data_IF_041412966553
#
_entry.id   IF_041412966553
#
_cell.length_a   1.000
_cell.length_b   1.000
_cell.length_c   1.000
_cell.angle_alpha   90.00
_cell.angle_beta   90.00
_cell.angle_gamma   90.00
#
_symmetry.space_group_name_H-M   'P 1'
#
loop_
_entity.id
_entity.type
_entity.pdbx_description
1 polymer ?
#
# COMPACT_ATOMS: atom_id res chain seq x y z
N UNK A 1 -10.13 -5.45 -26.97
CA UNK A 1 -10.27 -6.38 -26.03
C UNK A 1 -10.42 -6.17 -24.94
N UNK A 2 -10.82 -6.47 -24.44
CA UNK A 2 -11.81 -6.53 -23.08
C UNK A 2 -11.13 -6.93 -21.98
N UNK A 3 -9.88 -6.40 -20.68
CA UNK A 3 -9.08 -6.97 -19.71
C UNK A 3 -10.12 -7.72 -18.78
N UNK A 4 -9.37 -8.89 -18.53
CA UNK A 4 -9.53 -9.98 -17.72
C UNK A 4 -10.04 -9.88 -16.58
N UNK A 5 -10.79 -9.70 -15.59
CA UNK A 5 -11.23 -8.86 -13.74
C UNK A 5 -10.21 -9.90 -13.24
N UNK A 6 -9.37 -8.56 -12.91
CA UNK A 6 -8.65 -9.30 -11.89
C UNK A 6 -9.18 -9.31 -10.23
N UNK A 7 -9.43 -10.28 -10.06
CA UNK A 7 -9.98 -10.17 -8.39
C UNK A 7 -8.42 -9.83 -7.39
N UNK A 8 -8.74 -8.98 -6.45
CA UNK A 8 -7.39 -8.39 -5.59
C UNK A 8 -8.15 -8.07 -4.43
N UNK A 9 -7.11 -8.24 -3.47
CA UNK A 9 -7.18 -7.92 -1.74
C UNK A 9 -6.66 -6.73 -1.69
N UNK A 10 -7.20 -5.84 -1.23
CA UNK A 10 -7.15 -4.53 -0.59
C UNK A 10 -6.97 -3.97 0.44
N UNK A 11 -5.82 -3.59 1.18
CA UNK A 11 -6.27 -2.75 2.72
C UNK A 11 -6.31 -1.11 2.31
N UNK A 12 -8.03 -0.89 2.84
CA UNK A 12 -8.22 0.58 3.09
C UNK A 12 -7.71 1.42 4.39
N UNK A 13 -6.40 2.06 4.56
CA UNK A 13 -6.28 2.84 6.16
C UNK A 13 -7.00 3.88 5.75
N UNK A 14 -7.59 3.98 6.81
CA UNK A 14 -7.66 5.60 7.22
C UNK A 14 -7.41 6.56 7.92
N UNK A 15 -7.43 7.75 7.84
CA UNK A 15 -6.40 8.87 8.60
C UNK A 15 -6.43 8.88 10.24
N UNK A 16 -7.39 8.13 10.54
CA UNK A 16 -7.77 7.39 11.94
C UNK A 16 -6.69 6.25 12.46
N UNK A 17 -6.40 5.93 11.82
CA UNK A 17 -5.72 4.34 11.97
C UNK A 17 -6.65 3.45 11.84
N UNK A 18 -7.42 3.54 11.41
CA UNK A 18 -8.42 2.44 11.10
C UNK A 18 -8.13 1.85 9.87
N UNK A 19 -8.48 0.79 9.50
CA UNK A 19 -8.65 -0.48 8.49
C UNK A 19 -9.16 -0.92 8.13
N UNK A 20 -9.21 -1.63 7.14
CA UNK A 20 -10.27 -2.72 6.51
C UNK A 20 -9.52 -3.54 5.75
N UNK A 21 -9.90 -4.56 5.42
CA UNK A 21 -10.13 -5.43 4.10
C UNK A 21 -11.03 -5.26 3.19
N UNK A 22 -10.52 -4.95 2.01
CA UNK A 22 -11.58 -5.11 0.60
C UNK A 22 -11.34 -5.96 0.14
N UNK A 23 -12.15 -6.57 -0.99
CA UNK A 23 -12.52 -7.42 -1.87
C UNK A 23 -12.51 -7.05 -3.02
N UNK A 24 -12.19 -6.18 -4.52
CA UNK A 24 -12.35 -5.83 -5.23
C UNK A 24 -11.73 -5.85 -6.85
N UNK A 25 -12.01 -5.26 -7.91
CA UNK A 25 -11.39 -5.60 -8.90
C UNK A 25 -10.65 -4.56 -9.36
N UNK A 26 -9.26 -4.83 -9.23
CA UNK A 26 -8.02 -3.45 -9.84
C UNK A 26 -8.69 -3.05 -11.12
N UNK A 27 -9.27 -3.61 -12.11
CA UNK A 27 -9.56 -3.59 -13.30
C UNK A 27 -8.71 -3.66 -14.29
N UNK A 28 -7.74 -2.68 -15.19
CA UNK A 28 -6.71 -2.60 -16.10
C UNK A 28 -5.62 -2.17 -15.14
N UNK A 29 -5.21 -2.32 -13.97
CA UNK A 29 -4.72 -1.85 -13.26
C UNK A 29 -2.82 -2.37 -13.77
N UNK A 30 -2.08 -1.48 -14.25
CA UNK A 30 -0.55 -1.58 -14.20
C UNK A 30 0.26 -1.58 -13.13
N UNK A 31 0.42 -2.26 -11.95
CA UNK A 31 1.22 -2.01 -10.93
C UNK A 31 2.61 -2.00 -11.07
N UNK A 32 3.80 -0.92 -10.72
CA UNK A 32 5.17 -0.86 -10.86
C UNK A 32 5.35 -1.12 -9.53
N UNK A 33 6.42 -2.36 -9.57
CA UNK A 33 7.06 -2.94 -8.83
C UNK A 33 7.97 -2.05 -7.90
N UNK A 34 7.95 -1.70 -6.49
CA UNK A 34 8.64 -0.79 -6.21
C UNK A 34 10.43 -1.34 -6.04
N UNK A 35 11.19 -0.88 -6.47
CA UNK A 35 12.63 -0.99 -6.04
C UNK A 35 12.78 -0.90 -4.57
N UNK A 36 13.85 -1.94 -4.37
CA UNK A 36 14.01 -1.82 -2.90
C UNK A 36 15.13 -0.66 -2.77
N UNK A 37 15.21 -0.45 -1.44
CA UNK A 37 15.91 0.96 -0.98
C UNK A 37 15.99 2.50 -1.44
N UNK A 38 14.36 2.76 -1.97
CA UNK A 38 14.11 3.74 -2.83
C UNK A 38 12.65 4.00 -2.17
N UNK A 39 13.23 5.50 -2.10
CA UNK A 39 12.23 6.15 -1.40
C UNK A 39 11.02 7.05 -2.44
N UNK A 40 9.98 6.35 -2.40
CA UNK A 40 9.03 7.01 -3.28
C UNK A 40 7.80 8.34 -2.71
N UNK A 41 7.36 9.21 -3.41
CA UNK A 41 6.20 10.19 -3.08
C UNK A 41 5.17 10.28 -4.19
N UNK A 42 4.31 10.12 -3.04
CA UNK A 42 2.56 10.06 -3.73
C UNK A 42 1.25 10.50 -2.38
N UNK A 43 0.47 11.28 -3.64
CA UNK A 43 -0.59 11.60 -2.73
C UNK A 43 -0.17 11.93 -1.50
N UNK A 44 0.41 12.53 -0.90
CA UNK A 44 0.91 13.32 0.33
C UNK A 44 1.38 12.23 0.99
N UNK A 45 2.15 10.54 0.40
CA UNK A 45 2.79 10.22 1.52
C UNK A 45 3.81 9.38 0.93
N UNK A 46 4.94 9.17 1.59
CA UNK A 46 6.15 8.81 1.68
C UNK A 46 6.16 7.34 1.82
N UNK A 47 6.70 6.23 0.92
CA UNK A 47 7.09 4.69 1.20
C UNK A 47 8.15 4.60 1.02
N UNK A 48 8.95 3.62 1.72
CA UNK A 48 10.17 3.08 1.77
C UNK A 48 10.13 1.35 1.75
N UNK A 49 10.32 1.03 1.14
CA UNK A 49 10.63 -0.50 0.61
C UNK A 49 11.90 -1.23 1.16
N UNK A 50 12.10 -2.35 1.60
CA UNK A 50 12.99 -3.34 2.21
C UNK A 50 12.49 -4.60 1.75
N UNK A 51 13.92 -5.51 2.04
CA UNK A 51 12.94 -7.06 1.44
C UNK A 51 12.39 -7.45 2.51
N UNK A 52 12.27 -7.30 3.36
CA UNK A 52 11.08 -7.44 5.11
C UNK A 52 10.01 -6.69 4.96
N UNK A 53 10.24 -4.77 5.06
CA UNK A 53 9.64 -4.09 5.56
C UNK A 53 8.92 -3.27 4.15
N UNK A 54 7.53 -3.03 4.04
CA UNK A 54 7.25 -1.68 2.91
C UNK A 54 6.63 -0.85 4.05
N UNK A 55 6.84 0.58 4.26
CA UNK A 55 6.80 1.37 5.14
C UNK A 55 5.90 2.49 4.22
N UNK A 56 4.81 3.05 4.72
CA UNK A 56 4.39 4.18 4.53
C UNK A 56 4.11 5.30 5.30
N UNK A 57 4.47 6.41 5.37
CA UNK A 57 4.25 7.37 6.62
C UNK A 57 3.24 8.60 5.29
N UNK A 58 2.17 8.78 6.55
CA UNK A 58 1.54 10.40 5.67
C UNK A 58 1.73 11.51 6.03
N UNK A 59 2.37 12.33 5.22
CA UNK A 59 3.10 13.47 5.27
C UNK A 59 2.18 14.45 6.49
N UNK A 60 1.34 14.54 6.70
CA UNK A 60 0.70 15.41 6.71
C UNK A 60 -0.03 14.88 8.26
N UNK A 61 0.11 13.99 8.36
CA UNK A 61 -0.63 13.27 9.85
C UNK A 61 0.77 12.68 11.04
N UNK A 62 2.12 12.42 9.93
CA UNK A 62 2.75 11.81 10.28
C UNK A 62 2.46 10.36 10.85
N UNK A 63 1.64 9.32 10.80
CA UNK A 63 1.14 8.03 10.56
C UNK A 63 1.48 7.49 9.86
N UNK A 64 1.93 5.93 10.45
CA UNK A 64 2.51 5.03 9.51
C UNK A 64 1.80 4.28 9.74
N UNK A 65 2.38 3.25 8.49
CA UNK A 65 1.62 1.63 8.45
C UNK A 65 3.35 0.74 7.57
N UNK A 66 3.52 -0.23 8.09
CA UNK A 66 4.18 -1.51 7.92
C UNK A 66 3.53 -2.74 7.38
N UNK A 67 3.96 -2.84 6.20
CA UNK A 67 3.58 -4.15 5.21
C UNK A 67 4.32 -5.53 5.73
N UNK A 68 4.57 -6.41 6.24
CA UNK A 68 5.46 -7.42 6.02
C UNK A 68 5.09 -8.48 5.51
N UNK A 69 6.06 -9.42 5.01
CA UNK A 69 5.66 -10.79 4.47
C UNK A 69 4.59 -11.27 4.94
N UNK A 70 5.07 -11.14 6.43
CA UNK A 70 4.06 -11.97 7.65
C UNK A 70 2.87 -11.36 8.14
N UNK A 71 2.47 -10.46 7.69
CA UNK A 71 1.19 -9.33 7.85
C UNK A 71 0.99 -7.48 8.36
N UNK A 72 0.16 -7.38 7.87
CA UNK A 72 0.08 -5.37 8.24
C UNK A 72 -0.01 -5.72 9.49
N UNK A 73 0.95 -4.43 9.82
CA UNK A 73 0.63 -3.69 11.31
C UNK A 73 1.04 -2.28 11.41
N UNK A 74 -0.38 -1.57 11.58
CA UNK A 74 -0.92 0.28 12.09
C UNK A 74 -0.19 0.61 12.95
N UNK A 75 0.84 1.74 13.46
CA UNK A 75 0.71 2.68 14.42
C UNK A 75 0.24 3.62 14.03
#
# INVERSE_FOLDING_TARGET
MTATPKCSNGVVLRLDGNWRWITGNMGNASPRALSYNTTYYALGWTSYATREVTSFSNDLTGRRMTITVEGVKPY
#
